data_IF_627755610889
#
_entry.id   IF_627755610889
#
_cell.length_a   1.000
_cell.length_b   1.000
_cell.length_c   1.000
_cell.angle_alpha   90.00
_cell.angle_beta   90.00
_cell.angle_gamma   90.00
#
_symmetry.space_group_name_H-M   'P 1'
#
loop_
_entity.id
_entity.type
_entity.pdbx_description
1 polymer ?
#
# COMPACT_ATOMS: atom_id res chain seq x y z
N UNK A 1 11.77 -4.85 9.49
CA UNK A 1 11.06 -4.86 8.55
C UNK A 1 11.04 -3.10 8.16
N UNK A 2 11.93 -1.97 7.27
CA UNK A 2 11.79 -1.06 7.31
C UNK A 2 10.36 -0.71 6.25
N UNK A 3 9.84 0.58 6.59
CA UNK A 3 8.72 1.17 5.74
C UNK A 3 9.31 2.79 5.33
N UNK A 4 9.40 2.64 4.03
CA UNK A 4 9.49 4.00 3.19
C UNK A 4 8.26 4.47 3.03
N UNK A 5 7.75 5.76 2.57
CA UNK A 5 6.52 6.36 1.76
C UNK A 5 7.15 6.99 1.04
N UNK A 6 6.62 7.29 -0.45
CA UNK A 6 6.77 7.88 -1.56
C UNK A 6 5.29 8.71 -1.60
N UNK A 7 5.46 9.92 -1.44
CA UNK A 7 4.09 10.46 -1.97
C UNK A 7 3.74 12.00 -3.31
N UNK A 8 3.09 11.08 -3.95
CA UNK A 8 3.04 12.64 -4.77
C UNK A 8 1.51 13.33 -4.58
N UNK A 9 0.84 14.46 -5.03
CA UNK A 9 -0.50 14.71 -5.49
C UNK A 9 -1.25 13.48 -5.92
N UNK A 10 -0.64 12.77 -7.18
CA UNK A 10 -1.50 11.82 -7.81
C UNK A 10 -1.25 10.10 -7.84
N UNK A 11 -0.31 10.10 -6.50
CA UNK A 11 0.13 8.74 -6.29
C UNK A 11 0.44 8.53 -4.67
N UNK A 12 0.58 7.44 -4.31
CA UNK A 12 1.18 7.08 -3.03
C UNK A 12 1.83 5.72 -3.03
N UNK A 13 2.91 5.25 -2.44
CA UNK A 13 3.20 4.22 -2.56
C UNK A 13 4.13 4.24 -1.01
N UNK A 14 4.12 3.02 -1.23
CA UNK A 14 4.71 2.25 0.46
C UNK A 14 6.14 1.13 -0.06
N UNK A 15 7.19 1.65 0.25
CA UNK A 15 8.06 0.73 -0.26
C UNK A 15 8.36 -0.28 1.03
N UNK A 16 8.36 -1.74 1.00
CA UNK A 16 8.83 -2.25 1.96
C UNK A 16 10.12 -3.28 2.16
N UNK A 17 10.63 -3.03 3.01
CA UNK A 17 11.88 -3.82 2.81
C UNK A 17 12.23 -4.75 3.78
N UNK A 18 12.44 -5.87 4.08
CA UNK A 18 12.36 -7.43 4.58
C UNK A 18 13.87 -7.14 4.90
N UNK A 19 14.53 -7.02 6.18
CA UNK A 19 16.22 -7.19 6.73
C UNK A 19 16.16 -8.79 7.10
N UNK A 20 14.59 -9.65 7.26
CA UNK A 20 14.87 -10.87 8.21
C UNK A 20 15.89 -11.59 6.90
N UNK A 21 17.07 -11.66 6.84
CA UNK A 21 17.39 -12.45 6.31
C UNK A 21 18.53 -13.51 6.95
N UNK A 22 18.79 -14.31 6.53
CA UNK A 22 18.82 -16.04 7.43
C UNK A 22 20.10 -16.67 6.82
N UNK A 23 20.93 -16.02 7.30
CA UNK A 23 22.55 -16.65 6.62
C UNK A 23 22.26 -18.07 6.35
N UNK A 24 22.23 -18.56 7.15
CA UNK A 24 21.76 -20.57 7.16
C UNK A 24 21.29 -20.46 5.65
N UNK A 25 20.37 -20.31 5.48
CA UNK A 25 19.24 -20.61 4.60
C UNK A 25 19.77 -19.83 3.08
N UNK A 26 20.48 -18.98 3.28
CA UNK A 26 20.76 -17.74 2.11
C UNK A 26 19.52 -17.18 1.05
N UNK A 27 18.92 -16.76 2.73
CA UNK A 27 17.79 -16.40 2.04
C UNK A 27 16.84 -15.50 2.85
N UNK A 28 16.01 -14.72 2.34
CA UNK A 28 15.08 -13.26 3.08
C UNK A 28 14.15 -14.87 3.55
N UNK A 29 13.59 -14.69 4.88
CA UNK A 29 12.35 -15.39 5.63
C UNK A 29 11.18 -14.51 5.26
N UNK A 30 9.99 -14.82 4.36
CA UNK A 30 8.97 -13.88 4.20
C UNK A 30 8.30 -13.86 5.61
N UNK A 31 7.66 -12.44 5.66
CA UNK A 31 6.75 -12.41 6.74
C UNK A 31 5.16 -13.26 5.67
N UNK A 32 4.76 -12.98 6.85
CA UNK A 32 3.05 -13.44 6.75
C UNK A 32 1.83 -13.15 7.32
N UNK A 33 0.93 -12.79 6.90
CA UNK A 33 -0.07 -11.88 7.48
C UNK A 33 0.43 -10.64 7.65
N UNK A 34 0.77 -9.86 7.42
CA UNK A 34 1.40 -8.92 7.52
C UNK A 34 0.38 -7.50 7.61
N UNK A 35 -0.23 -7.39 9.19
CA UNK A 35 -0.66 -6.27 8.61
C UNK A 35 -0.57 -4.31 8.77
N UNK A 36 -0.73 -3.70 7.99
CA UNK A 36 -0.22 -2.22 7.93
C UNK A 36 -1.67 -1.69 8.30
N UNK A 37 -0.90 -0.81 9.48
CA UNK A 37 -1.77 0.26 9.54
C UNK A 37 -1.29 2.02 9.16
N UNK A 38 -1.51 2.31 7.96
CA UNK A 38 -1.37 3.49 7.24
C UNK A 38 -1.63 4.81 7.67
N UNK A 39 -0.56 5.16 8.49
CA UNK A 39 -1.53 6.94 8.62
C UNK A 39 -1.59 8.17 7.35
N UNK A 40 -2.69 8.62 6.83
CA UNK A 40 -2.86 9.41 5.81
C UNK A 40 -4.05 10.55 6.11
N UNK A 41 -3.50 11.97 6.90
CA UNK A 41 -4.89 12.83 6.97
C UNK A 41 -5.29 12.79 6.25
N UNK A 42 -6.54 13.33 5.92
CA UNK A 42 -7.33 13.85 4.94
C UNK A 42 -7.40 12.73 3.61
N UNK A 43 -7.28 11.72 3.48
CA UNK A 43 -6.74 10.91 2.50
C UNK A 43 -7.25 9.76 2.73
N UNK A 44 -8.44 9.00 2.54
CA UNK A 44 -8.40 7.49 2.43
C UNK A 44 -8.82 6.61 0.99
N UNK A 45 -8.62 5.92 0.87
CA UNK A 45 -8.66 4.83 -0.08
C UNK A 45 -8.61 3.21 0.16
N UNK A 46 -9.82 2.57 -0.62
CA UNK A 46 -10.34 1.45 -0.73
C UNK A 46 -9.78 0.30 -1.26
N UNK A 47 -8.59 0.82 -1.89
CA UNK A 47 -8.15 0.25 -3.25
C UNK A 47 -6.31 0.55 -3.06
N UNK A 48 -5.69 -0.90 -3.42
CA UNK A 48 -4.37 -0.87 -3.69
C UNK A 48 -3.84 -1.59 -4.49
N UNK A 49 -2.94 -1.61 -5.09
CA UNK A 49 -1.98 -1.85 -5.71
C UNK A 49 -0.86 -3.19 -5.00
N UNK A 50 -0.41 -4.39 -5.21
CA UNK A 50 0.91 -5.19 -4.37
C UNK A 50 1.86 -5.17 -5.74
N UNK A 51 2.98 -4.65 -5.40
CA UNK A 51 3.64 -5.39 -6.30
C UNK A 51 5.18 -6.26 -5.72
N UNK A 52 5.60 -7.17 -6.16
CA UNK A 52 6.60 -8.16 -5.54
C UNK A 52 7.49 -8.40 -6.70
N UNK A 53 8.79 -8.60 -6.55
CA UNK A 53 9.80 -9.18 -7.32
C UNK A 53 9.55 -10.48 -8.14
N UNK A 54 9.46 -10.55 -8.96
CA UNK A 54 9.28 -12.03 -9.84
C UNK A 54 7.61 -12.38 -9.58
N UNK A 55 6.50 -11.33 -9.11
CA UNK A 55 5.08 -12.08 -9.51
C UNK A 55 4.57 -10.54 -10.24
N UNK A 56 3.13 -10.92 -10.96
CA UNK A 56 2.41 -10.12 -11.39
C UNK A 56 1.95 -8.89 -10.14
N UNK A 57 1.48 -7.85 -10.36
CA UNK A 57 0.63 -7.27 -9.40
C UNK A 57 -0.06 -7.47 -9.49
N UNK A 58 -1.29 -7.10 -8.28
CA UNK A 58 -2.25 -7.83 -7.53
C UNK A 58 -2.90 -7.23 -6.92
N UNK A 59 -4.01 -6.78 -7.18
CA UNK A 59 -5.29 -6.27 -6.10
C UNK A 59 -4.90 -6.53 -4.37
N UNK A 60 -4.95 -5.42 -4.20
CA UNK A 60 -5.19 -5.74 -2.76
C UNK A 60 -6.42 -5.00 -1.89
N UNK A 61 -7.17 -5.87 -1.35
CA UNK A 61 -8.07 -4.65 -0.54
C UNK A 61 -7.49 -4.29 0.64
N UNK A 62 -8.19 -2.94 0.83
CA UNK A 62 -7.69 -1.98 2.06
C UNK A 62 -8.86 -1.37 2.15
N UNK A 63 -8.86 -1.21 3.61
CA UNK A 63 -10.14 -1.20 4.60
C UNK A 63 -9.97 0.26 5.21
N UNK A 64 -10.97 1.53 4.42
CA UNK A 64 -10.39 3.26 4.79
C UNK A 64 -10.55 3.04 6.29
N UNK A 65 -9.89 4.19 6.93
CA UNK A 65 -10.02 4.77 8.15
C UNK A 65 -10.09 6.17 8.05
N UNK A 66 -10.42 6.66 9.21
CA UNK A 66 -10.52 8.48 9.21
C UNK A 66 -9.35 8.98 9.14
N UNK A 67 -7.90 8.22 9.04
CA UNK A 67 -6.61 9.22 9.18
C UNK A 67 -6.08 8.43 8.54
N UNK A 68 -6.90 7.68 7.59
CA UNK A 68 -5.92 6.82 6.63
C UNK A 68 -6.60 5.50 5.99
N UNK A 69 -5.53 4.38 6.18
CA UNK A 69 -6.29 3.03 5.79
C UNK A 69 -5.43 1.87 6.92
N UNK A 70 -5.97 0.49 6.83
CA UNK A 70 -5.60 -0.51 7.26
C UNK A 70 -5.48 -1.73 5.77
N UNK A 71 -4.48 -2.31 5.39
CA UNK A 71 -4.49 -3.48 4.96
C UNK A 71 -3.58 -4.78 5.74
N UNK A 72 -3.66 -6.20 5.23
CA UNK A 72 -3.17 -6.95 5.36
C UNK A 72 -2.54 -7.38 4.18
N UNK A 73 -0.96 -7.96 4.39
CA UNK A 73 -0.05 -8.62 2.96
C UNK A 73 -0.07 -9.63 3.23
N UNK A 74 -0.26 -11.01 2.29
CA UNK A 74 -0.63 -11.93 2.62
C UNK A 74 1.18 -12.96 2.67
N UNK A 75 2.00 -12.06 1.60
CA UNK A 75 3.05 -12.38 1.51
C UNK A 75 4.20 -11.36 1.81
N UNK A 76 5.20 -10.73 2.12
CA UNK A 76 6.28 -9.92 2.23
C UNK A 76 7.32 -10.55 2.21
N UNK A 77 8.34 -10.30 1.26
CA UNK A 77 9.75 -11.00 0.89
C UNK A 77 10.49 -10.28 1.34
N UNK A 78 12.08 -10.38 0.06
CA UNK A 78 12.82 -9.08 0.37
C UNK A 78 12.60 -7.67 0.20
N UNK A 79 11.22 -7.47 -0.95
CA UNK A 79 11.46 -6.00 -1.22
C UNK A 79 9.43 -6.19 -1.87
N UNK A 80 8.87 -5.51 -1.62
CA UNK A 80 7.03 -5.28 -1.69
C UNK A 80 6.78 -3.68 -1.64
N UNK A 81 6.54 -3.57 -2.65
CA UNK A 81 5.66 -2.19 -2.81
C UNK A 81 4.08 -2.29 -3.05
N UNK A 82 3.43 -1.33 -2.35
CA UNK A 82 2.14 -1.30 -1.75
C UNK A 82 1.59 0.14 -2.37
N UNK A 83 1.19 0.14 -3.74
CA UNK A 83 0.81 1.51 -4.46
C UNK A 83 -0.81 1.70 -4.27
N UNK A 84 -0.99 2.93 -4.30
CA UNK A 84 -2.30 3.42 -5.36
C UNK A 84 -1.62 4.49 -6.51
N UNK A 85 -2.28 4.14 -7.62
CA UNK A 85 -2.71 5.25 -8.40
C UNK A 85 -3.45 6.48 -7.88
N UNK A 86 -3.02 7.63 -8.08
CA UNK A 86 -4.61 8.59 -8.08
C UNK A 86 -5.02 8.06 -9.14
N UNK A 87 -6.51 8.77 -8.69
CA UNK A 87 -7.40 8.92 -9.68
C UNK A 87 -6.67 9.96 -10.79
N UNK A 88 -6.48 9.71 -12.11
CA UNK A 88 -7.03 10.17 -13.29
C UNK A 88 -8.15 11.01 -13.94
N UNK A 89 -7.83 12.25 -13.79
CA UNK A 89 -8.89 13.04 -13.64
C UNK A 89 -10.86 12.64 -13.73
N UNK A 90 -11.24 12.74 -11.91
CA UNK A 90 -13.00 13.00 -12.29
C UNK A 90 -12.73 14.57 -11.54
N UNK A 91 -12.92 15.23 -11.64
CA UNK A 91 -13.47 16.46 -10.91
C UNK A 91 -14.11 16.64 -10.06
N UNK A 92 -14.20 16.04 -8.77
CA UNK A 92 -15.12 16.38 -7.94
C UNK A 92 -15.83 17.49 -7.60
N UNK A 93 -16.17 17.95 -8.91
CA UNK A 93 -17.64 19.09 -9.52
C UNK A 93 -19.22 18.29 -9.48
N UNK A 94 -19.57 18.23 -8.22
CA UNK A 94 -21.00 18.08 -8.44
C UNK A 94 -21.89 19.08 -7.38
N UNK A 95 -21.55 20.32 -7.98
CA UNK A 95 -23.07 21.03 -7.46
C UNK A 95 -24.27 20.80 -7.47
N UNK A 96 -24.94 20.08 -6.38
CA UNK A 96 -26.35 19.48 -5.77
C UNK A 96 -26.83 20.68 -5.19
N UNK A 97 -27.30 21.72 -6.49
CA UNK A 97 -28.37 23.01 -5.29
C UNK A 97 -29.90 21.89 -5.67
N UNK A 98 -29.97 22.60 -4.24
CA UNK A 98 -30.94 22.09 -3.58
C UNK A 98 -31.93 23.53 -2.64
N UNK A 99 -32.32 23.98 -3.41
CA UNK A 99 -33.51 24.88 -2.17
C UNK A 99 -33.18 25.53 -1.32
#
# INVERSE_FOLDING_TARGET
>A
MTVSSRCSTASRALHLVNYAYDEAADAVRPLRDLRLDVRAPGRSFSRATVHQPGRAPAALPVTPKPDGCQLTLPTAGVYTVVHRAGATGAAEGSEANAR
#
